data_IF_307198194831
#
_entry.id   IF_307198194831
#
_cell.length_a   1.000
_cell.length_b   1.000
_cell.length_c   1.000
_cell.angle_alpha   90.00
_cell.angle_beta   90.00
_cell.angle_gamma   90.00
#
_symmetry.space_group_name_H-M   'P 1'
#
loop_
_entity.id
_entity.type
_entity.pdbx_description
1 polymer ?
#
# COMPACT_ATOMS: atom_id res chain seq x y z
N UNK A 1 14.57 -12.39 -22.71
CA UNK A 1 13.06 -13.00 -23.08
C UNK A 1 12.35 -11.78 -22.09
N UNK A 2 11.75 -10.90 -22.04
CA UNK A 2 10.99 -9.84 -21.35
C UNK A 2 9.57 -10.66 -22.01
N UNK A 3 9.22 -11.27 -20.91
CA UNK A 3 7.46 -11.80 -21.34
C UNK A 3 5.80 -10.56 -21.23
N UNK A 4 6.16 -9.68 -22.64
CA UNK A 4 5.27 -9.58 -22.64
C UNK A 4 3.76 -9.38 -21.64
N UNK A 5 3.87 -8.06 -20.97
CA UNK A 5 2.24 -7.48 -20.29
C UNK A 5 1.55 -7.11 -21.17
N UNK A 6 1.97 -6.33 -22.45
CA UNK A 6 1.82 -5.88 -23.69
C UNK A 6 0.64 -6.15 -24.26
N UNK A 7 0.21 -7.58 -23.68
CA UNK A 7 -1.33 -8.21 -24.74
C UNK A 7 -2.82 -7.61 -23.90
N UNK A 8 -2.80 -7.39 -22.69
CA UNK A 8 -3.46 -7.99 -22.06
C UNK A 8 -3.81 -6.18 -20.48
N UNK A 9 -4.37 -5.09 -21.07
CA UNK A 9 -4.37 -4.16 -20.63
C UNK A 9 -4.69 -3.98 -19.19
N UNK A 10 -6.30 -4.86 -19.46
CA UNK A 10 -6.79 -5.14 -17.89
C UNK A 10 -6.48 -5.65 -16.81
N UNK A 11 -4.89 -6.78 -17.42
CA UNK A 11 -4.50 -7.50 -16.11
C UNK A 11 -3.19 -6.84 -15.43
N UNK A 12 -2.57 -5.29 -15.99
CA UNK A 12 -2.08 -4.63 -15.35
C UNK A 12 -2.53 -3.53 -13.93
N UNK A 13 -3.97 -3.24 -14.63
CA UNK A 13 -4.96 -2.58 -13.93
C UNK A 13 -5.52 -3.37 -12.37
N UNK A 14 -5.52 -4.26 -13.00
CA UNK A 14 -5.91 -5.75 -12.17
C UNK A 14 -5.21 -6.07 -10.89
N UNK A 15 -3.80 -6.00 -11.21
CA UNK A 15 -2.83 -6.13 -10.63
C UNK A 15 -1.97 -5.05 -9.75
N UNK A 16 -2.50 -4.13 -10.24
CA UNK A 16 -1.80 -2.73 -9.72
C UNK A 16 -3.19 -2.25 -8.51
N UNK A 17 -4.16 -2.52 -9.01
CA UNK A 17 -5.40 -2.63 -7.94
C UNK A 17 -5.56 -3.75 -6.78
N UNK A 18 -4.50 -4.65 -7.10
CA UNK A 18 -5.24 -5.97 -6.16
C UNK A 18 -3.92 -5.52 -5.06
N UNK A 19 -2.54 -5.45 -6.07
CA UNK A 19 -1.25 -4.36 -4.72
C UNK A 19 -1.94 -3.29 -3.59
N UNK A 20 -2.22 -2.37 -4.58
CA UNK A 20 -2.95 -1.34 -4.18
C UNK A 20 -3.99 -1.37 -3.02
N UNK A 21 -4.44 -2.27 -3.04
CA UNK A 21 -5.59 -2.89 -2.33
C UNK A 21 -5.26 -3.33 -1.23
N UNK A 22 -4.04 -4.27 -1.17
CA UNK A 22 -3.52 -5.09 0.06
C UNK A 22 -2.82 -4.35 0.81
N UNK A 23 -2.04 -2.86 -0.25
CA UNK A 23 -1.12 -2.11 1.04
C UNK A 23 -2.38 -1.09 1.99
N UNK A 24 -3.11 -0.51 0.99
CA UNK A 24 -4.46 -0.38 2.23
C UNK A 24 -4.77 -0.77 3.29
N UNK A 25 -4.77 -1.79 3.35
CA UNK A 25 -5.83 -3.22 4.11
C UNK A 25 -4.95 -2.85 5.16
N UNK A 26 -3.42 -3.32 4.89
CA UNK A 26 -2.52 -3.93 5.55
C UNK A 26 -2.16 -2.66 6.83
N UNK A 27 -2.18 -1.11 6.05
CA UNK A 27 -2.21 -0.02 6.84
C UNK A 27 -3.37 -0.03 7.90
N UNK A 28 -4.90 -0.18 7.32
CA UNK A 28 -5.72 -0.06 8.10
C UNK A 28 -5.56 -1.15 9.13
N UNK A 29 -5.61 -2.42 9.08
CA UNK A 29 -5.65 -3.35 9.92
C UNK A 29 -4.60 -3.71 10.87
N UNK A 30 -3.28 -3.65 10.07
CA UNK A 30 -2.11 -4.11 11.04
C UNK A 30 -1.04 -3.06 11.28
N UNK A 31 -1.37 -2.00 12.78
CA UNK A 31 -0.19 -0.68 12.51
C UNK A 31 1.11 -1.19 13.13
N UNK A 32 0.99 -2.10 13.32
CA UNK A 32 1.85 -2.65 14.34
C UNK A 32 2.87 -3.24 13.13
N UNK A 33 2.79 -3.57 11.56
CA UNK A 33 3.54 -3.66 10.58
C UNK A 33 3.79 -2.61 9.93
N UNK A 34 5.13 -2.23 10.13
CA UNK A 34 5.57 -0.82 9.59
C UNK A 34 5.91 -1.04 7.65
N UNK A 35 4.45 -1.19 7.20
CA UNK A 35 4.64 -1.40 6.16
C UNK A 35 4.80 0.78 5.28
N UNK A 36 5.35 0.68 4.27
CA UNK A 36 5.96 1.69 4.07
C UNK A 36 4.22 2.42 2.93
N UNK A 37 3.84 3.89 3.15
CA UNK A 37 2.70 4.68 2.91
C UNK A 37 2.97 4.05 1.59
N UNK A 38 1.73 4.46 1.55
CA UNK A 38 1.28 3.95 -0.17
C UNK A 38 1.02 6.01 -0.83
N UNK A 39 1.30 6.46 -1.21
CA UNK A 39 1.34 8.22 -1.54
C UNK A 39 0.13 8.35 -2.51
N UNK A 40 0.19 6.97 -3.64
CA UNK A 40 -1.05 7.36 -4.50
C UNK A 40 -0.82 5.98 -5.61
N UNK A 41 -1.43 5.93 -6.60
CA UNK A 41 -1.55 5.21 -7.45
C UNK A 41 -2.43 5.29 -8.44
N UNK A 42 -2.14 4.87 -10.26
CA UNK A 42 -2.64 5.42 -11.01
C UNK A 42 -2.75 3.51 -12.39
N UNK A 43 -3.66 4.01 -12.50
CA UNK A 43 -4.65 2.71 -13.62
C UNK A 43 -4.10 3.70 -15.00
N UNK A 44 -4.08 2.33 -15.91
CA UNK A 44 -3.96 2.58 -17.79
C UNK A 44 -5.14 3.78 -18.04
N UNK A 45 -6.60 3.44 -17.07
CA UNK A 45 -7.70 3.99 -17.80
C UNK A 45 -7.64 5.73 -17.75
N UNK A 46 -6.36 6.18 -17.17
CA UNK A 46 -6.13 7.46 -16.68
C UNK A 46 -7.03 7.90 -15.30
N UNK A 47 -7.51 6.79 -14.56
CA UNK A 47 -8.18 7.18 -13.09
C UNK A 47 -6.56 6.97 -12.47
N UNK A 48 -6.61 8.11 -11.47
CA UNK A 48 -5.58 8.27 -10.58
C UNK A 48 -5.92 8.65 -9.34
N UNK A 49 -5.36 7.73 -8.26
CA UNK A 49 -5.90 8.28 -6.73
C UNK A 49 -4.94 8.58 -5.77
N UNK A 50 -4.93 9.57 -5.06
CA UNK A 50 -4.12 9.69 -3.96
C UNK A 50 -4.49 10.17 -3.01
N UNK A 51 -3.72 9.73 -2.25
CA UNK A 51 -3.41 9.76 -0.29
C UNK A 51 -4.24 11.28 0.11
N UNK A 52 -5.45 11.09 0.79
CA UNK A 52 -6.67 12.06 1.14
C UNK A 52 -5.76 12.90 2.55
N UNK A 53 -4.49 12.64 2.84
CA UNK A 53 -3.66 13.10 3.38
C UNK A 53 -2.30 14.15 2.75
N UNK A 54 -2.76 14.43 1.83
CA UNK A 54 -2.28 15.22 0.42
C UNK A 54 -3.03 16.39 0.00
N UNK A 55 -4.45 16.08 0.41
CA UNK A 55 -5.71 16.66 -0.33
C UNK A 55 -5.48 17.92 0.50
N UNK A 56 -6.18 18.97 -0.20
CA UNK A 56 -6.95 20.34 0.80
C UNK A 56 -7.87 20.01 1.74
N UNK A 57 -7.49 21.28 2.48
CA UNK A 57 -7.94 20.92 3.89
C UNK A 57 -10.00 21.14 3.88
N UNK A 58 -10.53 21.48 2.53
CA UNK A 58 -12.26 21.61 2.22
C UNK A 58 -12.21 20.30 2.12
N UNK A 59 -11.43 19.37 1.31
CA UNK A 59 -11.62 17.91 0.68
C UNK A 59 -11.62 16.84 2.45
N UNK A 60 -10.90 17.28 2.90
CA UNK A 60 -10.98 16.79 4.15
C UNK A 60 -11.80 16.45 4.99
N UNK A 61 -12.42 17.72 5.61
CA UNK A 61 -13.62 18.03 6.13
C UNK A 61 -15.13 17.86 5.06
N UNK A 62 -15.58 17.85 4.24
CA UNK A 62 -15.92 17.45 3.42
C UNK A 62 -16.20 15.67 3.52
N UNK A 63 -14.86 15.23 2.92
CA UNK A 63 -14.81 13.16 3.26
C UNK A 63 -15.32 13.03 4.91
N UNK A 64 -15.04 13.60 5.68
CA UNK A 64 -14.97 13.63 6.86
C UNK A 64 -16.65 13.30 7.20
N UNK A 65 -17.11 14.88 6.67
CA UNK A 65 -18.77 14.64 6.95
C UNK A 65 -19.36 13.47 6.21
N UNK A 66 -19.06 13.63 4.71
CA UNK A 66 -19.81 12.01 4.14
C UNK A 66 -19.44 10.83 5.01
N UNK A 67 -18.04 9.99 5.36
CA UNK A 67 -18.08 9.00 6.07
C UNK A 67 -18.80 9.06 7.40
N UNK A 68 -19.52 10.11 8.22
CA UNK A 68 -19.98 10.35 9.20
C UNK A 68 -21.67 9.87 8.65
N UNK A 69 -21.97 10.47 7.75
CA UNK A 69 -23.55 9.84 6.95
C UNK A 69 -22.66 8.89 6.56
N UNK A 70 -22.11 8.17 5.59
CA UNK A 70 -22.11 6.57 5.29
C UNK A 70 -22.41 5.84 6.44
N UNK A 71 -21.54 6.25 7.42
CA UNK A 71 -21.86 4.98 9.04
C UNK A 71 -22.99 5.19 9.27
N UNK A 72 -23.27 6.62 9.57
CA UNK A 72 -25.17 6.23 9.89
C UNK A 72 -26.00 5.41 8.85
N UNK A 73 -25.88 5.65 7.59
CA UNK A 73 -26.24 4.94 6.96
C UNK A 73 -25.84 3.65 6.69
N UNK A 74 -24.73 2.73 7.24
CA UNK A 74 -24.66 1.68 7.53
C UNK A 74 -23.99 1.15 5.90
N UNK A 75 -23.77 2.17 5.47
CA UNK A 75 -23.20 1.66 3.88
C UNK A 75 -21.48 1.53 4.05
N UNK A 76 -20.52 1.02 3.00
CA UNK A 76 -19.18 0.71 2.90
C UNK A 76 -18.57 1.89 3.36
N UNK A 77 -17.57 1.73 3.90
CA UNK A 77 -16.21 2.88 4.16
C UNK A 77 -15.88 3.26 3.20
N UNK A 78 -16.10 4.67 2.92
CA UNK A 78 -15.15 5.36 2.10
C UNK A 78 -13.79 5.08 1.66
N UNK A 79 -12.81 4.54 1.01
CA UNK A 79 -11.48 4.89 1.10
C UNK A 79 -11.04 5.62 1.52
N UNK A 80 -9.76 5.83 2.00
CA UNK A 80 -8.87 7.36 2.13
C UNK A 80 -7.91 7.89 0.89
N UNK A 81 -8.70 6.85 -0.45
CA UNK A 81 -8.28 7.42 -1.68
C UNK A 81 -8.93 8.23 -2.33
N UNK A 82 -8.42 9.09 -2.66
CA UNK A 82 -9.38 10.53 -3.58
C UNK A 82 -8.73 10.30 -5.20
N UNK A 83 -10.07 10.08 -5.57
CA UNK A 83 -9.87 9.91 -7.24
C UNK A 83 -9.00 11.84 -7.60
N UNK A 84 -7.92 12.17 -8.45
CA UNK A 84 -7.49 13.47 -8.68
C UNK A 84 -7.10 12.90 -9.94
N UNK A 85 -7.95 13.79 -10.53
CA UNK A 85 -7.61 13.76 -12.65
C UNK A 85 -6.38 14.66 -12.47
N UNK A 86 -4.90 14.11 -12.65
CA UNK A 86 -3.77 14.86 -13.01
C UNK A 86 -3.79 15.84 -14.24
N UNK A 87 -2.89 16.76 -14.19
CA UNK A 87 -2.65 17.87 -14.82
C UNK A 87 -2.03 17.07 -16.33
N UNK A 88 -1.52 15.92 -16.12
CA UNK A 88 -1.33 14.94 -17.38
C UNK A 88 -1.23 13.75 -17.38
N UNK A 89 -1.90 13.46 -18.51
CA UNK A 89 -2.31 11.96 -18.42
C UNK A 89 -0.80 10.48 -18.62
N UNK A 90 -0.30 10.27 -17.43
CA UNK A 90 0.89 9.39 -17.92
C UNK A 90 -0.08 8.00 -18.22
N UNK A 91 0.52 7.63 -18.65
CA UNK A 91 0.04 6.28 -20.00
C UNK A 91 0.05 5.23 -19.26
N UNK A 92 0.54 4.62 -18.11
CA UNK A 92 1.12 3.83 -17.47
C UNK A 92 0.46 3.55 -16.15
N UNK A 93 -0.22 2.46 -15.16
CA UNK A 93 0.01 2.11 -14.60
C UNK A 93 1.25 2.03 -13.46
N UNK A 94 1.04 2.63 -12.24
CA UNK A 94 1.90 3.23 -11.32
C UNK A 94 1.39 3.41 -9.88
N UNK A 95 2.74 2.95 -8.99
CA UNK A 95 2.32 3.34 -7.55
C UNK A 95 3.42 4.42 -7.16
N UNK A 96 2.93 5.09 -5.65
CA UNK A 96 4.47 5.72 -5.45
C UNK A 96 3.77 5.24 -3.81
N UNK A 97 4.65 4.95 -3.82
CA UNK A 97 5.39 4.79 -2.10
C UNK A 97 6.41 5.48 -1.54
N UNK A 98 6.52 5.18 0.48
CA UNK A 98 7.26 5.86 0.77
C UNK A 98 8.44 5.31 0.44
N UNK A 99 10.06 5.91 0.50
CA UNK A 99 11.10 5.26 0.50
C UNK A 99 12.16 4.96 1.82
N UNK A 100 11.92 4.11 1.71
CA UNK A 100 12.88 3.58 2.54
C UNK A 100 14.39 3.13 2.75
N UNK A 101 14.51 4.28 3.31
CA UNK A 101 16.19 4.69 3.04
C UNK A 101 17.16 4.04 3.86
N UNK A 102 18.25 4.33 3.98
CA UNK A 102 18.67 3.27 5.05
C UNK A 102 19.15 3.77 6.52
N UNK A 103 18.27 5.00 6.53
CA UNK A 103 17.98 5.39 7.99
C UNK A 103 17.15 4.60 8.56
N UNK A 104 16.30 4.05 7.57
CA UNK A 104 14.69 2.98 8.12
C UNK A 104 15.41 1.44 8.44
N UNK A 105 16.39 1.35 7.79
CA UNK A 105 16.63 -0.35 7.77
C UNK A 105 17.70 -0.45 6.34
N UNK A 106 18.18 -1.73 6.92
CA UNK A 106 19.14 -1.98 5.75
C UNK A 106 18.43 -3.29 4.99
N UNK A 107 18.34 -3.79 4.02
CA UNK A 107 17.80 -4.78 3.45
C UNK A 107 18.34 -6.55 3.79
N UNK A 108 17.57 -6.74 4.09
CA UNK A 108 17.96 -8.18 4.25
C UNK A 108 18.63 -9.02 3.43
N UNK A 109 18.58 -9.04 2.40
CA UNK A 109 19.43 -9.41 0.98
C UNK A 109 20.87 -9.50 1.72
N UNK A 110 21.43 -7.82 1.84
CA UNK A 110 22.71 -7.36 2.02
C UNK A 110 23.20 -8.42 2.82
N UNK A 111 22.51 -8.49 4.69
CA UNK A 111 23.22 -8.97 5.97
C UNK A 111 22.99 -10.72 5.59
N UNK A 112 22.03 -11.00 5.05
CA UNK A 112 21.41 -12.51 5.39
C UNK A 112 22.74 -13.43 4.87
N UNK A 113 23.25 -13.45 4.44
CA UNK A 113 24.42 -14.23 4.13
C UNK A 113 25.44 -14.14 5.32
N UNK A 114 25.87 -13.49 6.15
CA UNK A 114 26.54 -13.10 6.64
C UNK A 114 25.90 -13.47 8.44
N UNK A 115 25.04 -13.60 8.38
CA UNK A 115 24.21 -13.99 9.79
C UNK A 115 23.26 -14.95 9.86
N UNK A 116 23.73 -15.67 8.99
CA UNK A 116 22.55 -17.02 8.37
C UNK A 116 22.45 -17.86 9.53
N UNK A 117 24.02 -18.04 9.59
CA UNK A 117 25.02 -19.35 10.88
C UNK A 117 24.58 -18.77 12.45
N UNK A 118 24.32 -17.55 12.28
CA UNK A 118 24.38 -17.18 14.05
C UNK A 118 22.72 -17.55 14.51
N UNK A 119 22.87 -18.42 15.68
CA UNK A 119 21.76 -18.70 15.71
C UNK A 119 20.78 -17.71 16.35
N UNK A 120 20.92 -16.93 17.10
CA UNK A 120 20.80 -15.70 18.09
C UNK A 120 19.62 -14.95 16.92
N UNK A 121 20.30 -14.51 15.67
CA UNK A 121 19.78 -13.71 14.68
C UNK A 121 18.43 -13.99 13.97
N UNK A 122 18.77 -15.27 13.60
CA UNK A 122 18.35 -16.35 12.81
C UNK A 122 16.28 -16.65 13.65
N UNK A 123 16.60 -16.81 15.13
CA UNK A 123 15.89 -17.04 16.05
C UNK A 123 15.17 -15.20 15.91
N UNK A 124 15.88 -13.99 15.87
CA UNK A 124 15.13 -12.78 16.04
C UNK A 124 14.44 -12.94 14.81
N UNK A 125 14.93 -12.83 13.69
CA UNK A 125 14.33 -13.19 12.32
C UNK A 125 12.99 -13.80 12.52
N UNK A 126 13.03 -15.43 13.03
CA UNK A 126 11.63 -15.90 12.43
C UNK A 126 10.91 -15.63 13.49
N UNK A 127 11.00 -15.19 14.71
CA UNK A 127 9.78 -14.30 15.52
C UNK A 127 9.53 -13.38 15.44
N UNK A 128 10.41 -12.47 14.34
CA UNK A 128 9.62 -11.32 13.59
C UNK A 128 8.53 -11.34 12.40
N UNK A 129 8.98 -12.69 11.63
CA UNK A 129 8.13 -13.02 10.17
C UNK A 129 6.68 -13.47 11.07
N UNK A 130 7.12 -14.61 12.07
CA UNK A 130 6.40 -15.05 12.91
C UNK A 130 5.11 -14.06 13.44
N UNK A 131 5.66 -12.93 14.44
CA UNK A 131 4.52 -11.84 14.62
C UNK A 131 4.31 -11.20 13.31
N UNK A 132 4.91 -10.96 12.01
CA UNK A 132 3.78 -10.33 11.03
C UNK A 132 2.66 -11.42 10.22
N UNK A 133 3.04 -12.41 10.27
CA UNK A 133 2.17 -13.61 9.74
C UNK A 133 0.57 -13.43 10.94
N UNK A 134 1.06 -13.73 12.01
CA UNK A 134 0.05 -13.64 13.10
C UNK A 134 -0.36 -12.81 13.52
N UNK A 135 -0.07 -11.55 12.97
CA UNK A 135 -0.78 -10.20 12.99
C UNK A 135 -1.66 -9.75 11.65
N UNK A 136 -1.14 -10.41 10.18
CA UNK A 136 -1.96 -10.91 9.21
C UNK A 136 -3.30 -11.80 9.28
N UNK A 137 -2.76 -12.79 9.93
CA UNK A 137 -3.68 -14.10 10.09
C UNK A 137 -4.86 -13.64 10.96
N UNK A 138 -4.96 -12.50 12.11
CA UNK A 138 -5.63 -12.30 13.04
C UNK A 138 -6.88 -11.36 12.77
N UNK A 139 -6.76 -10.81 11.55
CA UNK A 139 -8.06 -10.13 10.83
C UNK A 139 -8.63 -11.29 9.91
N UNK A 140 -10.09 -11.43 10.15
CA UNK A 140 -11.00 -12.22 9.48
C UNK A 140 -11.28 -12.27 7.95
#
# INVERSE_FOLDING_TARGET
MCASSSKYPGSIDEKSSCEAGAYVWVEENCPEIRSPHLFGFGFMDGRHFTHSKYAPFFSRTWRQLWRFIYKFFRLPLLSHYVWNPPRHQVRSAYMVLEYLGHETGQPLSDTFDTYRENGTQRQRLFRGISRILLSLARIP
#
